data_IF_390426397238
#
_entry.id   IF_390426397238
#
_cell.length_a   1.000
_cell.length_b   1.000
_cell.length_c   1.000
_cell.angle_alpha   90.00
_cell.angle_beta   90.00
_cell.angle_gamma   90.00
#
_symmetry.space_group_name_H-M   'P 1'
#
loop_
_entity.id
_entity.type
_entity.pdbx_description
1 polymer ?
#
# COMPACT_ATOMS: atom_id res chain seq x y z
N UNK A 1 9.33 11.90 -2.98
CA UNK A 1 10.51 13.47 -2.61
C UNK A 1 10.46 14.02 -1.66
N UNK A 2 9.72 14.87 -1.14
CA UNK A 2 9.39 15.66 -0.12
C UNK A 2 10.32 14.64 1.46
N UNK A 3 9.68 13.70 1.36
CA UNK A 3 10.28 12.94 2.77
C UNK A 3 11.78 12.80 2.41
N UNK A 4 12.50 12.59 1.48
CA UNK A 4 13.97 12.16 1.65
C UNK A 4 14.71 14.03 1.71
N UNK A 5 13.97 14.88 1.00
CA UNK A 5 14.32 16.22 0.96
C UNK A 5 14.27 16.73 2.44
N UNK A 6 13.34 16.64 2.88
CA UNK A 6 13.18 16.69 4.55
C UNK A 6 14.16 16.23 5.19
N UNK A 7 14.39 14.62 4.89
CA UNK A 7 15.79 13.98 6.00
C UNK A 7 16.80 14.55 5.34
N UNK A 8 17.16 15.14 4.11
CA UNK A 8 18.49 15.50 3.77
C UNK A 8 18.71 17.48 4.31
N UNK A 9 17.40 17.86 4.49
CA UNK A 9 17.88 18.97 5.58
C UNK A 9 17.49 20.52 4.20
N UNK A 10 17.11 19.82 3.05
CA UNK A 10 16.79 20.76 1.52
C UNK A 10 15.25 21.42 1.95
N UNK A 11 14.40 20.90 3.06
CA UNK A 11 13.09 21.70 2.65
C UNK A 11 13.11 21.07 4.42
N UNK A 12 13.10 23.01 5.06
CA UNK A 12 12.99 22.81 6.69
C UNK A 12 11.09 21.73 6.92
N UNK A 13 11.20 22.17 8.25
CA UNK A 13 10.41 21.48 8.91
C UNK A 13 8.78 22.30 9.16
N UNK A 14 9.32 23.40 8.75
CA UNK A 14 8.07 24.84 9.37
C UNK A 14 7.74 25.32 8.18
N UNK A 15 8.16 25.24 6.68
CA UNK A 15 7.92 25.63 5.69
C UNK A 15 6.91 25.07 5.15
N UNK A 16 6.14 25.74 4.01
CA UNK A 16 4.68 25.86 3.35
C UNK A 16 5.09 24.99 1.89
N UNK A 17 4.66 23.80 1.84
CA UNK A 17 5.05 22.60 0.69
C UNK A 17 3.62 22.46 0.20
N UNK A 18 3.88 22.32 -1.31
CA UNK A 18 2.56 21.38 -1.94
C UNK A 18 3.18 20.70 -2.97
N UNK A 19 2.41 19.55 -2.40
CA UNK A 19 2.63 18.15 -3.87
C UNK A 19 1.43 18.21 -4.60
N UNK A 20 1.59 18.60 -5.94
CA UNK A 20 1.02 18.16 -6.85
C UNK A 20 1.05 16.50 -7.30
N UNK A 21 -0.40 16.30 -7.34
CA UNK A 21 -0.95 14.52 -7.50
C UNK A 21 -0.89 15.07 -9.08
N UNK A 22 -0.60 14.61 -10.50
CA UNK A 22 -1.00 14.71 -11.95
C UNK A 22 -1.85 13.57 -12.24
N UNK A 23 -2.19 12.67 -11.39
CA UNK A 23 -3.39 11.63 -11.85
C UNK A 23 -3.77 10.91 -10.56
N UNK A 24 -5.23 10.65 -11.01
CA UNK A 24 -6.00 9.55 -10.33
C UNK A 24 -5.37 8.53 -10.16
N UNK A 25 -5.67 7.98 -8.76
CA UNK A 25 -4.98 6.13 -8.63
C UNK A 25 -5.88 5.51 -9.48
N UNK A 26 -7.17 5.69 -9.50
CA UNK A 26 -8.08 4.72 -10.72
C UNK A 26 -7.38 4.37 -12.15
N UNK A 27 -6.21 5.42 -12.50
CA UNK A 27 -5.60 5.05 -13.61
C UNK A 27 -4.52 4.15 -13.55
N UNK A 28 -3.92 3.35 -12.42
CA UNK A 28 -3.51 2.16 -11.82
C UNK A 28 -3.47 1.79 -11.09
N UNK A 29 -4.94 1.31 -10.60
CA UNK A 29 -5.66 0.09 -9.20
C UNK A 29 -4.47 -1.09 -9.10
N UNK A 30 -3.86 -1.64 -10.54
CA UNK A 30 -3.36 -2.67 -10.24
C UNK A 30 -2.02 -2.52 -8.98
N UNK A 31 -1.87 -1.55 -9.18
CA UNK A 31 -0.11 -0.56 -8.16
C UNK A 31 -1.03 -0.86 -7.23
N UNK A 32 -2.38 -0.92 -6.32
CA UNK A 32 -2.53 -0.84 -5.35
C UNK A 32 -3.23 -2.40 -5.02
N UNK A 33 -3.41 -3.08 -5.74
CA UNK A 33 -3.94 -5.04 -5.52
C UNK A 33 -2.72 -5.59 -5.64
N UNK A 34 -1.58 -5.16 -6.45
CA UNK A 34 -0.14 -5.65 -6.19
C UNK A 34 0.18 -5.70 -5.02
N UNK A 35 0.16 -3.82 -4.34
CA UNK A 35 0.88 -3.82 -3.07
C UNK A 35 0.21 -4.45 -2.04
N UNK A 36 -1.11 -4.96 -1.63
CA UNK A 36 -1.97 -5.18 -0.74
C UNK A 36 -2.28 -6.61 -0.98
N UNK A 37 -2.24 -7.16 -1.86
CA UNK A 37 -1.90 -9.09 -1.99
C UNK A 37 -1.02 -10.24 -1.27
N UNK A 38 -1.43 -10.88 -1.68
CA UNK A 38 -0.36 -11.93 -1.11
C UNK A 38 0.15 -12.60 -2.06
N UNK A 39 -0.26 -12.67 -3.37
CA UNK A 39 0.19 -13.28 -4.58
C UNK A 39 1.76 -12.35 -5.57
N UNK A 40 2.53 -13.34 -4.86
CA UNK A 40 4.22 -12.48 -4.75
C UNK A 40 4.50 -12.98 -6.63
N UNK A 41 3.85 -13.40 -7.10
CA UNK A 41 3.89 -13.00 -8.67
C UNK A 41 3.52 -11.92 -9.04
N UNK A 42 2.41 -11.69 -9.12
CA UNK A 42 1.31 -10.17 -9.56
C UNK A 42 2.32 -8.79 -8.30
N UNK A 43 2.79 -9.60 -7.30
CA UNK A 43 3.84 -7.99 -6.82
C UNK A 43 5.00 -8.19 -7.47
N UNK A 44 5.47 -9.03 -7.88
CA UNK A 44 7.02 -8.76 -8.53
C UNK A 44 6.75 -8.34 -9.78
N UNK A 45 5.81 -8.97 -10.47
CA UNK A 45 5.26 -8.20 -12.08
C UNK A 45 5.27 -6.31 -12.04
N UNK A 46 4.25 -6.27 -11.55
CA UNK A 46 3.62 -4.82 -10.92
C UNK A 46 4.86 -3.81 -10.52
N UNK A 47 4.96 -4.34 -9.17
CA UNK A 47 5.86 -3.64 -8.29
C UNK A 47 7.51 -3.33 -7.98
N UNK A 48 7.69 -5.18 -8.12
CA UNK A 48 9.13 -5.53 -7.90
C UNK A 48 10.00 -4.87 -9.46
N UNK A 49 9.18 -5.17 -10.60
CA UNK A 49 10.10 -4.13 -11.65
C UNK A 49 10.11 -2.83 -11.24
N UNK A 50 9.76 -2.26 -10.54
CA UNK A 50 9.52 -0.66 -10.53
C UNK A 50 10.12 -0.14 -9.10
N UNK A 51 10.88 -1.58 -8.39
CA UNK A 51 11.98 -0.88 -7.55
C UNK A 51 11.71 -1.54 -6.20
N UNK A 52 10.34 -1.71 -6.26
CA UNK A 52 9.84 -1.90 -4.85
C UNK A 52 10.12 -3.42 -4.29
N UNK A 53 10.68 -3.43 -2.56
CA UNK A 53 10.77 -4.70 -2.32
C UNK A 53 10.15 -5.08 -1.60
N UNK A 54 9.60 -4.63 -1.00
CA UNK A 54 8.64 -5.23 0.35
C UNK A 54 6.89 -3.98 0.59
N UNK A 55 6.05 -5.03 0.98
CA UNK A 55 4.80 -4.17 1.25
C UNK A 55 4.57 -4.45 2.84
N UNK A 56 5.51 -3.24 3.62
CA UNK A 56 5.30 -3.14 4.90
C UNK A 56 4.31 -2.88 5.56
N UNK A 57 3.38 -2.43 4.74
CA UNK A 57 1.98 -1.76 5.11
C UNK A 57 0.77 -2.31 4.54
N UNK A 58 1.29 -4.32 4.08
CA UNK A 58 0.15 -4.32 3.39
C UNK A 58 -1.06 -4.87 4.02
N UNK A 59 -2.47 -3.69 3.90
CA UNK A 59 -3.34 -4.87 3.77
C UNK A 59 -4.15 -5.48 3.50
N UNK A 60 -3.84 -6.88 3.87
CA UNK A 60 -3.93 -8.10 2.57
C UNK A 60 -5.16 -8.87 3.13
N UNK A 61 -5.96 -9.07 2.07
CA UNK A 61 -7.53 -9.89 2.36
C UNK A 61 -7.20 -11.25 3.36
N UNK A 62 -8.08 -11.19 4.21
CA UNK A 62 -8.46 -12.48 5.14
C UNK A 62 -9.39 -13.14 4.13
N UNK A 63 -8.91 -14.39 3.59
CA UNK A 63 -9.82 -15.40 3.31
C UNK A 63 -10.80 -15.85 4.65
N UNK A 64 -12.09 -16.14 4.29
CA UNK A 64 -12.52 -16.77 5.58
C UNK A 64 -13.70 -17.86 4.46
N UNK A 65 -14.12 -18.95 5.26
CA UNK A 65 -15.06 -19.72 4.89
C UNK A 65 -16.53 -19.35 4.74
N UNK A 66 -17.25 -19.80 4.23
CA UNK A 66 -18.88 -19.22 3.90
C UNK A 66 -19.72 -20.01 5.35
N UNK A 67 -19.35 -19.18 6.42
CA UNK A 67 -19.89 -19.80 7.83
C UNK A 67 -19.92 -18.35 8.31
N UNK A 68 -21.42 -18.24 9.12
CA UNK A 68 -21.11 -17.27 10.03
C UNK A 68 -20.27 -17.28 11.12
N UNK A 69 -19.91 -18.31 11.68
CA UNK A 69 -18.88 -18.76 12.77
C UNK A 69 -17.75 -18.07 12.33
N UNK A 70 -16.95 -18.59 11.59
CA UNK A 70 -15.71 -18.50 10.72
C UNK A 70 -15.88 -17.28 10.47
N UNK A 71 -16.70 -16.22 10.27
CA UNK A 71 -16.86 -14.87 9.66
C UNK A 71 -16.64 -13.96 10.96
N UNK A 72 -17.86 -14.03 11.96
CA UNK A 72 -17.81 -13.76 13.36
C UNK A 72 -15.88 -13.55 14.17
N UNK A 73 -15.59 -14.60 14.08
CA UNK A 73 -14.31 -15.02 14.46
C UNK A 73 -13.04 -14.44 14.28
N UNK A 74 -13.11 -14.26 12.64
CA UNK A 74 -12.51 -13.52 11.74
C UNK A 74 -12.45 -11.72 12.39
N UNK A 75 -13.86 -11.32 12.72
CA UNK A 75 -13.61 -9.96 12.51
C UNK A 75 -13.42 -9.45 14.34
N UNK A 76 -13.41 -10.29 15.07
CA UNK A 76 -13.17 -10.41 16.14
C UNK A 76 -11.50 -10.72 16.51
N UNK A 77 -10.70 -11.47 15.63
CA UNK A 77 -9.28 -11.34 15.70
C UNK A 77 -8.41 -10.22 14.70
N UNK A 78 -9.31 -9.73 13.45
CA UNK A 78 -8.52 -8.76 12.66
C UNK A 78 -9.37 -7.28 12.74
N UNK A 79 -10.66 -7.34 13.11
CA UNK A 79 -11.32 -6.33 12.95
C UNK A 79 -10.82 -4.95 14.78
#
# INVERSE_FOLDING_TARGET
GTKKLVEEGIIGKDERVVCILTGHLLKDPNATVAYHTTDQHLFNEVLGKRGVRRAAFANRAVTVPNDLSEIIKAIELYG
#
